data_IF_982521750204
#
_entry.id   IF_982521750204
#
_cell.length_a   1.000
_cell.length_b   1.000
_cell.length_c   1.000
_cell.angle_alpha   90.00
_cell.angle_beta   90.00
_cell.angle_gamma   90.00
#
_symmetry.space_group_name_H-M   'P 1'
#
loop_
_entity.id
_entity.type
_entity.pdbx_description
1 polymer ?
#
# COMPACT_ATOMS: atom_id res chain seq x y z
N UNK A 1 6.43 12.14 4.50
CA UNK A 1 6.43 10.41 3.77
C UNK A 1 7.17 9.93 3.35
N UNK A 2 7.32 8.36 3.88
CA UNK A 2 9.16 7.73 3.57
C UNK A 2 8.06 6.69 2.26
N UNK A 3 7.71 7.14 1.54
CA UNK A 3 7.18 6.37 0.01
C UNK A 3 8.17 6.79 -1.26
N UNK A 4 8.59 5.03 -1.66
CA UNK A 4 8.99 5.48 -2.86
C UNK A 4 8.90 5.62 -3.98
N UNK A 5 8.44 6.72 -4.75
CA UNK A 5 8.20 6.67 -6.04
C UNK A 5 6.77 7.00 -5.86
N UNK A 6 6.01 7.26 -7.19
CA UNK A 6 4.78 8.09 -7.46
C UNK A 6 4.40 6.37 -8.55
N UNK A 7 5.11 5.04 -9.01
CA UNK A 7 5.17 4.43 -9.51
C UNK A 7 4.65 3.22 -8.85
N UNK A 8 4.08 1.59 -9.50
CA UNK A 8 3.83 0.61 -8.91
C UNK A 8 5.40 -0.21 -8.99
N UNK A 9 5.15 -0.98 -7.93
CA UNK A 9 6.97 -1.35 -8.10
C UNK A 9 7.07 -2.92 -8.53
N UNK A 10 7.15 -2.84 -9.51
CA UNK A 10 6.83 -4.20 -10.29
C UNK A 10 9.03 -4.63 -10.45
N UNK A 11 9.34 -4.96 -9.34
CA UNK A 11 10.87 -5.78 -9.56
C UNK A 11 10.74 -7.11 -9.33
N UNK A 12 11.12 -7.97 -9.96
CA UNK A 12 11.60 -9.52 -9.58
C UNK A 12 10.87 -9.84 -8.28
N UNK A 13 11.54 -9.43 -6.96
CA UNK A 13 12.03 -9.63 -6.09
C UNK A 13 9.92 -9.18 -5.12
N UNK A 14 9.52 -8.08 -5.09
CA UNK A 14 8.19 -7.70 -5.17
C UNK A 14 7.05 -8.50 -5.92
N UNK A 15 7.35 -8.90 -7.20
CA UNK A 15 6.59 -9.97 -7.82
C UNK A 15 6.51 -11.13 -7.34
N UNK A 16 7.24 -11.81 -6.79
CA UNK A 16 8.07 -12.88 -5.67
C UNK A 16 7.25 -12.99 -4.69
N UNK A 17 7.02 -12.00 -3.91
CA UNK A 17 6.72 -11.93 -2.65
C UNK A 17 5.46 -11.37 -2.74
N UNK A 18 4.47 -11.13 -3.40
CA UNK A 18 2.56 -11.09 -3.59
C UNK A 18 2.40 -12.32 -4.44
N UNK A 19 2.93 -13.27 -4.65
CA UNK A 19 2.56 -14.60 -5.06
C UNK A 19 3.54 -15.71 -4.34
N UNK A 20 4.03 -14.96 -3.00
CA UNK A 20 4.68 -15.85 -2.11
C UNK A 20 3.34 -16.99 -1.33
N UNK A 21 3.55 -18.34 -1.07
CA UNK A 21 2.44 -19.44 -0.65
C UNK A 21 2.50 -18.74 0.92
N UNK A 22 3.46 -18.20 2.12
CA UNK A 22 3.62 -18.41 3.51
C UNK A 22 3.02 -16.74 3.66
N UNK A 23 3.05 -15.94 2.05
CA UNK A 23 2.32 -14.52 2.38
C UNK A 23 0.78 -14.67 1.76
N UNK A 24 0.65 -15.29 0.72
CA UNK A 24 -0.69 -15.92 0.79
C UNK A 24 -1.48 -16.67 2.06
N UNK A 25 -0.84 -17.77 2.39
CA UNK A 25 -1.77 -18.33 3.72
C UNK A 25 -1.55 -17.81 4.85
N UNK A 26 -0.94 -16.56 5.32
CA UNK A 26 -1.59 -15.35 6.44
C UNK A 26 -2.86 -14.44 6.11
N UNK A 27 -3.10 -14.63 4.52
CA UNK A 27 -3.86 -13.46 3.99
C UNK A 27 -5.44 -14.51 3.91
N UNK A 28 -5.23 -15.53 3.35
CA UNK A 28 -6.11 -16.51 3.95
C UNK A 28 -7.00 -16.94 5.33
N UNK A 29 -6.11 -16.84 5.71
CA UNK A 29 -6.68 -17.42 7.07
C UNK A 29 -7.27 -16.13 8.15
N UNK A 30 -6.56 -14.64 7.93
CA UNK A 30 -7.19 -13.85 8.41
C UNK A 30 -8.49 -13.47 7.87
N UNK A 31 -8.98 -13.86 6.80
CA UNK A 31 -10.07 -13.67 5.95
C UNK A 31 -10.94 -14.81 5.83
N UNK A 32 -10.66 -15.94 6.41
CA UNK A 32 -11.34 -16.69 6.24
C UNK A 32 -11.98 -17.60 4.48
N UNK A 33 -10.59 -16.97 4.18
CA UNK A 33 -10.96 -16.99 2.34
C UNK A 33 -10.03 -17.75 1.59
N UNK A 34 -10.08 -18.26 0.53
CA UNK A 34 -9.02 -19.15 -0.37
C UNK A 34 -8.99 -18.46 -1.79
N UNK A 35 -9.42 -17.54 -1.94
CA UNK A 35 -9.81 -17.01 -3.65
C UNK A 35 -9.72 -15.63 -2.93
N UNK A 36 -8.48 -15.17 -3.16
CA UNK A 36 -7.58 -14.05 -2.77
C UNK A 36 -6.93 -13.40 -4.11
N UNK A 37 -7.04 -12.00 -4.05
CA UNK A 37 -6.56 -10.90 -5.21
C UNK A 37 -5.15 -10.24 -4.79
N UNK A 38 -4.18 -10.48 -5.30
CA UNK A 38 -3.12 -9.16 -4.95
C UNK A 38 -3.11 -7.65 -5.29
N UNK A 39 -3.16 -7.01 -4.61
CA UNK A 39 -2.61 -5.54 -5.11
C UNK A 39 -1.11 -5.18 -5.72
N UNK A 40 -0.46 -4.47 -6.80
CA UNK A 40 0.52 -3.51 -7.26
C UNK A 40 0.72 -2.33 -6.56
N UNK A 41 1.59 -2.40 -5.40
CA UNK A 41 1.10 -1.15 -4.58
C UNK A 41 2.89 -1.16 -4.87
N UNK A 42 3.62 -0.20 -3.80
CA UNK A 42 4.91 0.51 -3.74
C UNK A 42 5.71 0.04 -2.86
N UNK A 43 7.18 0.52 -2.54
CA UNK A 43 7.95 0.35 -1.52
C UNK A 43 7.88 1.69 -0.72
N UNK A 44 8.25 1.45 0.83
CA UNK A 44 8.53 2.48 1.65
C UNK A 44 9.90 2.70 1.90
N UNK A 45 10.60 3.84 1.89
CA UNK A 45 11.87 3.84 2.51
C UNK A 45 11.48 5.05 3.38
N UNK A 46 12.70 5.07 4.63
CA UNK A 46 13.34 6.19 5.60
C UNK A 46 14.63 5.92 5.62
N UNK A 47 14.69 7.37 5.32
CA UNK A 47 16.27 7.80 4.94
C UNK A 47 16.82 7.65 6.00
N UNK A 48 18.14 6.92 6.68
CA UNK A 48 18.80 7.90 7.95
C UNK A 48 19.18 9.37 7.96
N UNK A 49 19.28 9.71 9.27
CA UNK A 49 19.11 10.69 9.99
C UNK A 49 20.11 11.32 10.82
N UNK A 50 21.10 10.57 11.33
CA UNK A 50 22.11 10.57 12.09
C UNK A 50 23.46 9.90 11.52
N UNK A 51 24.83 10.30 11.59
CA UNK A 51 25.55 9.66 11.18
C UNK A 51 25.64 9.15 9.38
N UNK A 52 24.84 9.94 8.62
CA UNK A 52 24.72 10.15 7.35
C UNK A 52 26.04 10.38 6.12
N UNK A 53 27.17 9.37 5.87
CA UNK A 53 28.25 9.70 5.07
C UNK A 53 27.50 9.81 3.82
N UNK A 54 28.30 11.06 3.15
CA UNK A 54 28.29 11.25 1.69
C UNK A 54 29.73 11.61 1.12
N UNK A 55 29.61 10.16 0.32
CA UNK A 55 30.88 9.86 -0.43
C UNK A 55 31.69 11.31 -1.62
N UNK A 56 30.69 11.72 -2.04
CA UNK A 56 30.66 12.72 -3.00
C UNK A 56 31.34 14.06 -1.95
N UNK A 57 31.27 14.41 -0.48
CA UNK A 57 31.74 15.25 0.18
C UNK A 57 32.82 14.60 1.55
N UNK A 58 33.23 13.38 1.36
CA UNK A 58 34.48 12.96 2.04
C UNK A 58 33.74 12.76 3.42
N UNK A 59 32.74 13.30 4.12
CA UNK A 59 32.06 13.43 5.20
C UNK A 59 30.99 13.07 5.68
N UNK A 60 30.49 12.77 7.07
CA UNK A 60 29.86 12.26 7.76
C UNK A 60 28.81 13.58 8.62
N UNK A 61 27.52 13.36 8.44
CA UNK A 61 26.68 14.44 9.00
C UNK A 61 25.41 13.74 9.07
N UNK A 62 24.63 14.98 10.60
CA UNK A 62 23.41 14.51 10.61
C UNK A 62 22.27 14.91 9.49
N UNK A 63 21.13 14.75 9.51
CA UNK A 63 20.42 15.01 8.38
C UNK A 63 19.13 15.29 9.14
N UNK A 64 18.61 15.92 10.22
CA UNK A 64 17.24 16.14 10.73
C UNK A 64 16.66 16.74 10.17
N UNK A 65 16.22 17.27 9.38
CA UNK A 65 15.80 17.63 7.79
C UNK A 65 15.01 16.88 7.26
N UNK A 66 15.50 15.67 7.30
CA UNK A 66 15.03 14.07 6.34
C UNK A 66 14.15 13.62 7.16
N UNK A 67 13.92 13.89 8.30
CA UNK A 67 12.83 12.96 9.20
C UNK A 67 11.62 13.30 8.32
N UNK A 68 10.36 12.17 8.47
CA UNK A 68 8.96 12.39 8.64
C UNK A 68 8.53 13.15 9.51
N UNK A 69 7.11 13.51 9.09
CA UNK A 69 6.57 13.90 10.11
C UNK A 69 6.09 13.26 11.12
N UNK A 70 6.37 13.50 12.70
CA UNK A 70 6.35 13.19 13.92
C UNK A 70 4.72 13.21 13.64
N UNK A 71 4.47 11.88 15.01
CA UNK A 71 2.93 11.65 15.24
C UNK A 71 1.96 11.88 14.60
N UNK A 72 2.10 11.73 13.06
CA UNK A 72 1.24 11.61 12.14
C UNK A 72 0.35 10.24 12.23
N UNK A 73 -0.68 10.17 12.57
CA UNK A 73 -2.08 8.90 13.16
C UNK A 73 -3.34 9.20 12.25
N UNK A 74 -3.84 8.27 10.85
CA UNK A 74 -4.55 8.53 10.45
C UNK A 74 -5.41 6.95 10.82
N UNK A 75 -6.65 7.05 9.53
CA UNK A 75 -7.36 5.92 9.84
C UNK A 75 -7.17 6.21 7.61
N UNK A 76 -7.05 4.89 7.33
CA UNK A 76 -7.18 4.41 5.56
C UNK A 76 -8.22 4.09 5.39
N UNK A 77 -9.54 4.14 6.43
CA UNK A 77 -10.82 4.10 6.16
C UNK A 77 -11.71 5.20 7.06
N UNK A 78 -12.47 5.94 5.88
CA UNK A 78 -13.20 6.69 6.27
C UNK A 78 -14.50 6.21 7.67
N UNK A 79 -14.49 6.26 8.38
CA UNK A 79 -14.95 4.96 9.29
C UNK A 79 -17.00 5.29 9.45
N UNK A 80 -17.53 6.90 9.37
CA UNK A 80 -18.66 7.07 8.59
C UNK A 80 -19.27 6.25 7.30
N UNK A 81 -18.36 6.54 6.44
CA UNK A 81 -18.96 5.55 5.44
C UNK A 81 -18.13 4.34 4.74
N UNK A 82 -17.22 4.24 5.04
CA UNK A 82 -16.71 3.04 5.23
C UNK A 82 -15.89 2.64 3.66
N UNK A 83 -15.66 4.00 3.20
CA UNK A 83 -14.52 4.05 1.89
C UNK A 83 -13.00 3.60 2.60
N UNK A 84 -12.58 2.80 1.85
CA UNK A 84 -11.27 2.55 1.75
C UNK A 84 -10.06 2.40 0.70
N UNK A 85 -9.15 2.76 1.21
CA UNK A 85 -8.19 3.17 0.04
C UNK A 85 -7.99 1.88 -0.76
N UNK A 86 -8.26 2.04 -2.39
CA UNK A 86 -7.86 1.12 -3.16
C UNK A 86 -6.76 1.06 -3.51
N UNK A 87 -5.56 1.79 -3.09
CA UNK A 87 -4.28 1.52 -3.83
C UNK A 87 -3.52 0.77 -4.11
N UNK A 88 -3.48 0.29 -5.60
CA UNK A 88 -2.79 -0.65 -6.21
C UNK A 88 -3.97 -1.83 -6.65
N UNK A 89 -4.94 -2.07 -6.36
CA UNK A 89 -6.13 -2.31 -6.82
C UNK A 89 -7.01 -1.76 -8.37
N UNK A 90 -7.51 -2.93 -9.13
CA UNK A 90 -8.68 -2.19 -9.82
C UNK A 90 -9.62 -1.64 -8.59
N UNK A 91 -10.33 -0.13 -8.84
CA UNK A 91 -11.69 -0.03 -8.32
C UNK A 91 -12.77 -0.32 -9.21
N UNK A 92 -14.36 -0.75 -8.62
CA UNK A 92 -15.23 -0.89 -9.57
C UNK A 92 -15.89 0.57 -9.58
N UNK A 93 -16.64 1.27 -10.66
CA UNK A 93 -17.17 2.45 -10.48
C UNK A 93 -18.65 2.48 -9.49
N UNK A 94 -18.94 1.29 -8.86
CA UNK A 94 -19.95 1.38 -7.94
C UNK A 94 -19.00 1.58 -6.11
N UNK A 95 -17.98 1.53 -6.84
CA UNK A 95 -17.24 1.39 -5.15
C UNK A 95 -16.83 3.02 -4.82
N UNK A 96 -16.67 3.59 -6.18
CA UNK A 96 -16.00 4.93 -6.14
C UNK A 96 -17.78 5.79 -5.94
N UNK A 97 -18.23 5.64 -4.19
CA UNK A 97 -19.00 6.37 -4.15
C UNK A 97 -18.89 7.53 -4.21
N UNK A 98 -19.30 8.49 -5.09
CA UNK A 98 -19.34 9.94 -5.69
C UNK A 98 -19.11 11.40 -4.02
N UNK A 99 -17.97 11.85 -4.12
CA UNK A 99 -18.38 12.74 -2.99
C UNK A 99 -19.67 13.43 -2.81
N UNK A 100 -20.21 12.89 -1.53
CA UNK A 100 -21.69 13.79 -1.32
C UNK A 100 -21.85 14.17 -0.02
N UNK A 101 -22.63 15.45 -0.27
CA UNK A 101 -22.45 16.05 1.20
C UNK A 101 -23.83 15.45 2.15
N UNK A 102 -24.80 14.55 1.81
CA UNK A 102 -24.76 13.70 3.25
C UNK A 102 -24.93 12.07 2.35
N UNK A 103 -22.99 11.14 2.66
CA UNK A 103 -23.24 10.26 2.56
C UNK A 103 -23.97 9.58 3.58
N UNK A 104 -25.00 9.92 4.42
CA UNK A 104 -25.81 8.90 5.33
C UNK A 104 -27.21 8.55 4.80
N UNK A 105 -27.92 10.11 3.55
CA UNK A 105 -29.12 9.60 2.75
C UNK A 105 -28.78 8.78 1.64
N UNK A 106 -28.19 8.21 0.88
CA UNK A 106 -27.71 7.00 0.02
C UNK A 106 -28.63 5.74 0.67
N UNK A 107 -29.57 6.13 0.28
CA UNK A 107 -30.85 5.00 0.70
C UNK A 107 -30.81 3.59 0.39
N UNK A 108 -29.39 3.41 -0.56
CA UNK A 108 -28.66 1.75 -1.29
C UNK A 108 -27.88 1.04 -0.57
N UNK A 109 -27.89 0.36 0.00
CA UNK A 109 -26.49 -0.82 0.22
C UNK A 109 -26.30 -0.85 1.74
N UNK A 110 -26.33 -1.14 2.44
CA UNK A 110 -25.71 -1.82 3.36
C UNK A 110 -25.50 -1.21 5.06
N UNK A 111 -26.19 -1.28 5.74
CA UNK A 111 -26.62 -0.31 7.81
C UNK A 111 -25.40 -0.35 7.96
N UNK A 112 -23.84 -0.50 7.82
CA UNK A 112 -23.22 -1.00 8.07
C UNK A 112 -21.67 0.07 7.78
N UNK A 113 -22.18 1.05 6.66
CA UNK A 113 -21.35 1.75 5.87
C UNK A 113 -20.04 1.35 5.78
N UNK A 114 -19.85 0.37 4.66
CA UNK A 114 -18.63 -0.29 4.88
C UNK A 114 -17.86 -1.03 5.41
N UNK A 115 -17.93 -0.87 6.88
CA UNK A 115 -17.40 -1.53 8.00
C UNK A 115 -17.31 -3.26 8.23
N UNK A 116 -18.38 -3.24 7.39
CA UNK A 116 -18.59 -4.87 7.77
C UNK A 116 -17.46 -5.52 6.68
N UNK A 117 -16.75 -5.33 5.44
CA UNK A 117 -15.95 -5.91 4.92
C UNK A 117 -14.58 -5.78 5.32
N UNK A 118 -13.89 -6.39 5.69
CA UNK A 118 -12.59 -6.59 6.52
C UNK A 118 -11.77 -6.11 5.65
N UNK A 119 -10.75 -4.76 5.58
CA UNK A 119 -9.82 -4.30 4.54
C UNK A 119 -8.46 -4.66 5.70
N UNK A 120 -7.36 -5.44 4.92
CA UNK A 120 -6.63 -5.47 4.99
C UNK A 120 -5.18 -5.16 4.51
N UNK A 121 -4.40 -4.36 5.15
CA UNK A 121 -2.97 -3.72 4.41
C UNK A 121 -1.84 -4.46 5.49
N UNK A 122 -0.65 -4.41 4.47
CA UNK A 122 0.43 -5.12 4.75
C UNK A 122 1.66 -4.07 5.18
N UNK A 123 2.68 -4.70 5.78
CA UNK A 123 4.56 -4.02 4.97
C UNK A 123 5.00 -5.41 5.62
N UNK A 124 5.68 -6.14 4.37
CA UNK A 124 6.89 -6.88 5.13
C UNK A 124 8.14 -6.19 4.93
N UNK A 125 9.08 -6.65 6.05
CA UNK A 125 10.41 -5.84 6.07
C UNK A 125 11.85 -6.08 5.34
N UNK A 126 12.43 -5.59 4.55
CA UNK A 126 13.34 -6.07 3.87
C UNK A 126 14.33 -5.96 4.57
N UNK A 127 14.54 -4.82 5.56
CA UNK A 127 15.70 -5.04 6.39
C UNK A 127 15.21 -4.80 8.00
N UNK A 128 15.96 -5.01 8.39
CA UNK A 128 15.97 -5.03 10.21
C UNK A 128 14.87 -3.49 10.22
N UNK A 129 14.04 -3.39 10.87
CA UNK A 129 13.41 -1.98 11.06
C UNK A 129 13.28 -1.79 12.72
N UNK A 130 14.52 -1.57 13.78
CA UNK A 130 14.62 -1.31 14.98
C UNK A 130 13.64 0.41 15.35
N UNK A 131 13.32 0.58 16.60
CA UNK A 131 12.33 1.65 16.94
C UNK A 131 13.04 2.87 16.69
N UNK A 132 14.58 3.06 16.34
CA UNK A 132 15.14 4.19 16.23
C UNK A 132 15.33 4.61 14.73
N UNK A 133 14.94 3.32 13.87
CA UNK A 133 15.07 3.30 12.42
C UNK A 133 13.67 3.86 12.19
N UNK A 134 12.66 4.25 12.70
CA UNK A 134 11.41 4.90 12.69
C UNK A 134 10.70 3.75 11.82
N UNK A 135 9.14 3.97 11.64
CA UNK A 135 8.41 3.28 10.74
C UNK A 135 7.43 3.13 11.47
N UNK A 136 6.33 2.08 11.36
CA UNK A 136 4.96 1.43 11.78
C UNK A 136 4.99 1.62 13.25
N UNK A 137 3.97 2.77 13.50
CA UNK A 137 2.88 2.98 14.80
C UNK A 137 1.32 2.53 14.52
N UNK A 138 0.93 2.38 15.72
CA UNK A 138 -0.58 2.02 15.86
C UNK A 138 -1.30 2.16 17.13
N UNK A 139 -2.57 2.33 16.71
CA UNK A 139 -3.36 2.51 18.00
C UNK A 139 -4.14 0.66 18.75
N UNK A 140 -3.04 -0.20 19.21
CA UNK A 140 -4.26 -1.14 19.42
C UNK A 140 -5.37 -1.49 20.59
N UNK A 141 -6.30 -2.44 19.76
CA UNK A 141 -7.53 -2.64 20.29
C UNK A 141 -8.42 -1.12 19.68
N UNK A 142 -8.15 -0.70 19.42
CA UNK A 142 -9.20 0.98 18.41
C UNK A 142 -10.49 0.29 17.96
N UNK A 143 -10.37 -1.09 17.52
CA UNK A 143 -11.69 -1.49 16.84
C UNK A 143 -12.98 -1.32 17.54
N UNK A 144 -12.51 -1.67 19.07
CA UNK A 144 -13.60 -1.97 20.55
C UNK A 144 -14.30 -0.12 20.90
N UNK A 145 -13.74 0.64 20.16
CA UNK A 145 -13.91 2.10 19.83
C UNK A 145 -14.43 2.82 18.83
N UNK A 146 -14.33 2.60 17.99
CA UNK A 146 -14.17 2.90 16.54
C UNK A 146 -15.53 3.03 16.23
N UNK A 147 -16.58 3.07 16.90
CA UNK A 147 -18.32 3.22 16.97
C UNK A 147 -18.45 4.67 17.41
N UNK A 148 -18.02 4.60 18.73
CA UNK A 148 -18.14 5.92 19.69
C UNK A 148 -17.10 7.03 19.03
N UNK A 149 -16.07 6.79 18.62
CA UNK A 149 -15.46 7.86 18.14
C UNK A 149 -15.79 7.95 16.73
N UNK A 150 -15.97 7.72 15.56
CA UNK A 150 -17.21 7.99 14.83
C UNK A 150 -17.95 9.17 15.01
N UNK A 151 -18.68 8.67 15.83
CA UNK A 151 -19.55 9.30 15.88
C UNK A 151 -19.84 10.99 17.09
N UNK A 152 -18.65 10.80 17.89
CA UNK A 152 -17.85 11.75 18.24
C UNK A 152 -17.53 12.57 17.43
N UNK A 153 -16.52 12.09 16.11
CA UNK A 153 -16.02 13.13 15.48
C UNK A 153 -16.73 12.47 14.10
N UNK A 154 -17.88 12.94 13.94
CA UNK A 154 -18.81 12.45 12.51
C UNK A 154 -18.64 13.77 11.37
N UNK A 155 -18.53 15.02 12.15
CA UNK A 155 -18.26 16.23 11.48
C UNK A 155 -16.81 16.20 10.53
N UNK A 156 -15.80 15.53 11.26
CA UNK A 156 -14.46 15.34 10.51
C UNK A 156 -13.97 14.02 9.78
N UNK A 157 -15.37 13.28 10.12
CA UNK A 157 -15.15 11.82 8.68
C UNK A 157 -16.23 12.72 7.59
N UNK A 158 -17.44 13.73 7.91
CA UNK A 158 -17.65 14.52 7.17
C UNK A 158 -17.13 15.18 5.73
N UNK A 159 -15.91 15.78 6.45
CA UNK A 159 -15.24 16.54 5.91
C UNK A 159 -14.52 15.81 5.07
N UNK A 160 -13.69 14.87 5.64
CA UNK A 160 -12.88 14.13 4.63
C UNK A 160 -13.18 13.32 3.59
N UNK A 161 -15.00 13.54 3.75
CA UNK A 161 -15.44 12.78 2.74
C UNK A 161 -15.62 13.34 1.38
N UNK A 162 -15.29 14.62 1.67
CA UNK A 162 -15.36 15.97 0.74
C UNK A 162 -13.96 15.94 0.39
N UNK A 163 -13.10 15.67 0.86
CA UNK A 163 -11.52 16.26 0.66
C UNK A 163 -11.20 15.05 -0.76
N UNK A 164 -10.17 15.57 -1.67
CA UNK A 164 -9.41 15.13 -2.70
C UNK A 164 -8.88 13.63 -2.50
N UNK A 165 -9.12 12.85 -0.73
CA UNK A 165 -8.95 11.83 -0.14
C UNK A 165 -9.62 11.23 0.58
N UNK A 166 -10.91 10.89 0.25
CA UNK A 166 -12.61 10.74 1.06
C UNK A 166 -12.51 9.70 1.53
N UNK A 167 -10.65 8.20 1.77
CA UNK A 167 -10.56 7.41 2.50
C UNK A 167 -9.99 7.63 3.60
N UNK A 168 -9.35 8.17 3.66
CA UNK A 168 -8.36 9.51 4.80
C UNK A 168 -8.76 9.64 5.80
N UNK A 169 -8.93 9.37 6.85
CA UNK A 169 -9.20 10.34 7.84
C UNK A 169 -8.07 10.52 9.35
N UNK A 170 -7.67 12.03 9.16
CA UNK A 170 -6.54 12.19 10.46
C UNK A 170 -7.10 12.65 11.50
N UNK A 171 -6.70 11.91 12.65
CA UNK A 171 -7.07 11.79 14.16
C UNK A 171 -6.36 13.15 14.08
N UNK A 172 -7.46 14.00 15.13
CA UNK A 172 -6.93 15.28 15.62
C UNK A 172 -5.76 15.44 16.28
N UNK A 173 -4.88 16.24 16.39
CA UNK A 173 -3.50 16.41 17.23
C UNK A 173 -3.82 16.08 18.86
N UNK A 174 -4.90 16.58 19.48
CA UNK A 174 -5.31 16.65 20.55
C UNK A 174 -6.29 15.97 20.98
N UNK A 175 -6.62 14.72 20.45
CA UNK A 175 -7.06 13.43 20.29
C UNK A 175 -6.71 12.52 21.58
N UNK A 176 -7.10 12.03 22.74
CA UNK A 176 -6.65 11.18 23.61
C UNK A 176 -6.32 9.99 23.31
N UNK A 177 -7.17 9.74 22.29
CA UNK A 177 -6.35 7.70 21.70
C UNK A 177 -4.91 7.92 21.11
N UNK A 178 -4.16 9.33 21.00
CA UNK A 178 -3.03 9.39 20.92
C UNK A 178 -2.44 8.45 22.07
N UNK A 179 -2.32 8.75 22.72
CA UNK A 179 -1.52 8.10 24.58
C UNK A 179 -1.57 6.65 24.27
N UNK A 180 -2.23 6.39 23.72
CA UNK A 180 -2.01 4.82 23.48
C UNK A 180 -1.51 4.42 22.20
N UNK A 181 -0.52 5.58 21.46
CA UNK A 181 0.28 4.65 20.53
C UNK A 181 1.33 3.82 20.86
N UNK A 182 1.11 3.12 19.67
CA UNK A 182 2.74 1.82 20.35
C UNK A 182 3.76 1.93 18.88
N UNK A 183 4.60 2.09 19.52
CA UNK A 183 5.46 1.62 17.84
C UNK A 183 6.04 0.47 18.36
N UNK A 184 5.67 -0.44 16.70
CA UNK A 184 6.18 -2.02 16.28
C UNK A 184 7.23 -1.62 15.67
N UNK A 185 8.45 -2.04 16.01
CA UNK A 185 9.64 -2.65 15.51
C UNK A 185 9.31 -3.73 14.85
N UNK A 186 10.54 -4.07 13.49
CA UNK A 186 9.88 -5.45 12.68
C UNK A 186 11.38 -6.09 12.02
N UNK A 187 11.56 -7.41 12.30
CA UNK A 187 12.32 -8.02 12.04
C UNK A 187 12.56 -8.40 10.66
N UNK A 188 13.63 -8.26 9.65
CA UNK A 188 13.47 -8.28 8.21
C UNK A 188 13.38 -10.03 7.97
N UNK A 189 12.22 -9.42 6.94
CA UNK A 189 11.22 -10.84 6.27
C UNK A 189 10.02 -11.15 7.12
N UNK A 190 9.74 -10.06 8.42
CA UNK A 190 9.08 -10.11 9.30
C UNK A 190 7.59 -9.44 8.03
N UNK A 191 6.42 -10.05 8.22
CA UNK A 191 5.22 -9.68 7.97
C UNK A 191 4.08 -9.07 8.45
N UNK A 192 3.79 -7.88 8.92
CA UNK A 192 3.04 -6.98 9.57
C UNK A 192 1.85 -6.31 8.95
N UNK A 193 0.46 -7.38 9.20
CA UNK A 193 -0.89 -6.93 8.86
C UNK A 193 -1.75 -5.94 10.27
N UNK A 194 -2.11 -5.51 9.77
CA UNK A 194 -3.33 -4.59 10.10
C UNK A 194 -4.93 -4.30 9.60
N UNK A 195 -5.93 -4.21 10.12
CA UNK A 195 -7.18 -3.79 9.56
C UNK A 195 -7.29 -2.24 9.46
N UNK A 196 -7.71 -2.00 8.46
CA UNK A 196 -7.99 -0.17 7.93
C UNK A 196 -8.44 0.60 8.76
N UNK A 197 -9.68 -0.20 9.99
CA UNK A 197 -9.83 0.70 11.06
C UNK A 197 -8.90 0.80 12.27
N UNK A 198 -7.92 0.49 11.90
CA UNK A 198 -6.97 0.48 13.18
C UNK A 198 -5.83 1.81 12.62
N UNK A 199 -6.07 3.08 13.53
CA UNK A 199 -5.33 4.17 13.52
C UNK A 199 -3.56 3.78 13.96
N UNK A 200 -3.44 4.28 12.43
CA UNK A 200 -1.93 4.34 12.33
C UNK A 200 -1.24 5.60 11.65
N UNK A 201 0.14 5.00 11.54
CA UNK A 201 1.14 6.03 10.56
C UNK A 201 2.41 5.80 11.33
N UNK A 202 3.43 6.46 10.41
CA UNK A 202 4.81 6.40 10.94
C UNK A 202 5.41 7.74 11.49
N UNK A 203 6.41 6.85 12.36
CA UNK A 203 7.36 7.94 13.16
C UNK A 203 8.42 7.53 12.63
N UNK A 204 9.28 9.04 13.19
CA UNK A 204 10.50 9.20 12.43
C UNK A 204 11.20 8.82 12.43
N UNK A 205 12.67 8.15 11.53
CA UNK A 205 13.97 8.04 11.53
C UNK A 205 14.54 8.45 12.61
N UNK A 206 15.72 8.30 13.59
CA UNK A 206 16.24 8.65 14.29
C UNK A 206 17.26 8.34 14.43
N UNK A 207 18.04 7.25 13.17
CA UNK A 207 19.18 6.14 13.63
C UNK A 207 20.25 6.50 12.00
N UNK A 208 21.32 5.84 12.06
CA UNK A 208 22.24 5.84 10.58
C UNK A 208 21.83 4.49 9.87
N UNK A 209 20.78 4.29 10.17
CA UNK A 209 20.12 3.20 9.11
C UNK A 209 18.82 3.51 8.65
N UNK A 210 18.83 2.92 6.92
CA UNK A 210 17.59 2.88 6.30
C UNK A 210 16.79 2.36 6.72
N UNK A 211 15.21 2.56 6.93
CA UNK A 211 13.67 1.38 6.98
C UNK A 211 13.83 1.31 5.71
N UNK A 212 13.19 -0.42 5.32
CA UNK A 212 13.01 -0.19 3.62
C UNK A 212 11.83 -1.66 3.85
N UNK A 213 10.73 -1.05 3.34
CA UNK A 213 9.50 -1.98 3.48
C UNK A 213 8.69 -2.15 1.88
N UNK A 214 8.19 -3.40 1.67
CA UNK A 214 7.09 -3.74 0.62
C UNK A 214 5.45 -3.48 1.79
N UNK A 215 5.08 -2.26 0.89
CA UNK A 215 3.59 -2.43 0.71
C UNK A 215 3.08 -3.85 -0.16
N UNK A 216 2.27 -4.84 0.85
CA UNK A 216 1.29 -5.29 0.08
C UNK A 216 0.11 -6.13 0.83
N UNK A 217 -0.85 -5.87 -0.03
CA UNK A 217 -2.41 -6.29 0.41
C UNK A 217 -2.79 -7.16 -0.48
N UNK A 218 -3.27 -8.13 0.22
CA UNK A 218 -4.63 -8.96 -0.73
C UNK A 218 -6.35 -8.86 -0.06
N UNK A 219 -7.42 -9.06 -1.07
CA UNK A 219 -8.67 -9.34 -0.87
C UNK A 219 -9.29 -10.02 -1.28
N UNK A 220 -10.37 -10.75 -0.68
CA UNK A 220 -11.12 -11.52 -0.54
C UNK A 220 -11.49 -11.26 -2.83
N UNK A 221 -11.44 -12.51 -3.75
CA UNK A 221 -12.65 -11.60 -4.67
C UNK A 221 -13.96 -11.58 -4.77
N UNK A 222 -14.46 -11.74 -3.54
CA UNK A 222 -15.90 -11.76 -3.23
C UNK A 222 -15.94 -9.63 -2.75
N UNK A 223 -14.84 -9.51 -3.00
CA UNK A 223 -14.82 -7.79 -2.35
C UNK A 223 -15.22 -7.21 -3.67
N UNK A 224 -16.35 -6.81 -3.96
CA UNK A 224 -17.22 -6.02 -4.80
C UNK A 224 -16.62 -4.39 -5.12
N UNK A 225 -15.72 -4.21 -4.40
CA UNK A 225 -15.10 -2.62 -4.58
C UNK A 225 -14.19 -2.97 -5.45
N UNK A 226 -13.46 -4.39 -5.11
CA UNK A 226 -11.41 -4.24 -5.33
C UNK A 226 -11.99 -5.46 -6.64
N UNK A 227 -10.98 -5.10 -8.10
CA UNK A 227 -10.56 -6.16 -8.52
C UNK A 227 -8.91 -6.14 -8.67
N UNK A 228 -8.47 -7.55 -9.41
CA UNK A 228 -6.74 -7.22 -9.78
C UNK A 228 -6.35 -5.91 -10.30
N UNK A 229 -5.48 -5.42 -10.36
CA UNK A 229 -4.87 -3.97 -10.96
C UNK A 229 -4.96 -4.94 -12.59
N UNK A 230 -5.30 -3.99 -13.25
CA UNK A 230 -5.01 -4.97 -15.20
C UNK A 230 -3.89 -4.96 -15.49
N UNK A 231 -3.17 -5.01 -14.95
CA UNK A 231 -1.60 -5.73 -15.66
C UNK A 231 -1.90 -6.53 -16.55
N UNK A 232 -1.20 -6.70 -17.91
CA UNK A 232 -0.69 -7.50 -19.05
C UNK A 232 0.52 -8.36 -18.16
N UNK A 233 0.83 -9.45 -18.81
CA UNK A 233 1.90 -10.58 -18.33
C UNK A 233 3.37 -9.64 -18.94
N UNK A 234 3.22 -8.82 -20.28
CA UNK A 234 4.55 -8.23 -20.50
C UNK A 234 4.86 -7.07 -19.75
N UNK A 235 3.70 -6.42 -18.71
CA UNK A 235 4.04 -5.18 -17.51
C UNK A 235 4.86 -6.09 -16.94
N UNK A 236 5.39 -7.34 -16.49
CA UNK A 236 5.40 -8.10 -15.71
C UNK A 236 7.28 -8.21 -15.56
N UNK A 237 8.02 -8.24 -15.13
CA UNK A 237 9.61 -8.52 -15.40
C UNK A 237 10.33 -10.09 -16.02
N UNK A 238 11.20 -9.50 -17.03
CA UNK A 238 11.43 -10.59 -18.17
C UNK A 238 11.84 -11.66 -17.19
N UNK A 239 12.64 -11.45 -16.05
CA UNK A 239 13.12 -12.46 -14.57
C UNK A 239 12.68 -12.99 -13.79
N UNK A 240 10.98 -12.49 -13.49
CA UNK A 240 10.27 -12.79 -12.95
C UNK A 240 9.17 -14.07 -13.01
N UNK A 241 9.32 -15.09 -12.53
CA UNK A 241 8.31 -16.49 -13.02
C UNK A 241 7.21 -16.26 -12.16
N UNK A 242 5.99 -16.34 -13.38
CA UNK A 242 4.47 -16.20 -12.65
C UNK A 242 4.38 -17.83 -12.28
N UNK A 243 3.69 -18.10 -10.93
CA UNK A 243 3.60 -18.99 -10.34
C UNK A 243 2.28 -19.58 -11.10
N UNK A 244 1.68 -20.86 -11.10
CA UNK A 244 0.06 -20.97 -10.67
C UNK A 244 -1.08 -20.52 -10.34
N UNK A 245 -0.50 -20.56 -8.47
CA UNK A 245 -0.77 -19.36 -7.72
C UNK A 245 -0.66 -17.74 -7.96
N UNK A 246 0.22 -17.62 -8.70
CA UNK A 246 0.39 -16.04 -9.30
C UNK A 246 -0.23 -15.51 -10.06
N UNK A 247 -0.80 -16.68 -10.84
CA UNK A 247 -1.58 -16.41 -12.23
C UNK A 247 -3.07 -16.32 -11.69
N UNK A 248 -3.35 -16.51 -10.39
CA UNK A 248 -4.58 -16.56 -9.88
C UNK A 248 -4.66 -15.31 -9.10
N UNK A 249 -3.89 -15.00 -8.19
CA UNK A 249 -3.51 -13.74 -7.36
C UNK A 249 -3.14 -12.34 -8.26
N UNK A 250 -2.98 -12.20 -9.19
CA UNK A 250 -2.52 -11.42 -10.33
C UNK A 250 -3.98 -11.00 -11.09
N UNK A 251 -4.57 -11.87 -10.97
CA UNK A 251 -5.86 -11.77 -12.03
C UNK A 251 -5.61 -12.23 -13.12
N UNK A 252 -4.77 -12.83 -13.57
CA UNK A 252 -4.68 -13.61 -14.82
C UNK A 252 -5.29 -14.71 -15.78
N UNK A 253 -5.64 -15.37 -13.98
CA UNK A 253 -6.52 -16.96 -14.46
C UNK A 253 -7.85 -16.12 -13.05
N UNK A 254 -8.62 -16.79 -13.53
CA UNK A 254 -10.03 -17.44 -12.61
C UNK A 254 -9.42 -17.75 -11.59
N UNK A 255 -10.27 -17.73 -10.22
CA UNK A 255 -10.30 -18.89 -9.29
C UNK A 255 -11.44 -19.72 -9.64
N UNK A 256 -11.73 -20.80 -9.09
CA UNK A 256 -13.29 -21.73 -8.92
C UNK A 256 -14.13 -21.92 -9.07
N UNK A 257 -14.68 -20.86 -7.92
CA UNK A 257 -16.05 -20.72 -7.73
C UNK A 257 -16.76 -19.66 -8.67
N UNK A 258 -18.03 -19.89 -9.31
CA UNK A 258 -18.88 -19.27 -10.14
C UNK A 258 -18.48 -17.63 -9.85
N UNK A 259 -18.88 -17.02 -8.67
CA UNK A 259 -18.27 -15.70 -8.56
C UNK A 259 -17.01 -15.62 -8.72
N UNK A 260 -16.02 -16.29 -8.81
CA UNK A 260 -14.58 -15.43 -9.39
C UNK A 260 -14.63 -15.61 -11.05
N UNK A 261 -15.35 -16.56 -11.53
CA UNK A 261 -15.32 -16.64 -13.08
C UNK A 261 -15.72 -15.71 -13.55
N UNK A 262 -16.90 -15.32 -12.98
CA UNK A 262 -18.31 -14.26 -13.39
C UNK A 262 -17.23 -13.00 -13.23
N UNK A 263 -16.72 -12.58 -12.24
CA UNK A 263 -15.67 -11.29 -12.02
C UNK A 263 -14.81 -11.27 -13.01
N UNK A 264 -13.85 -12.12 -12.90
CA UNK A 264 -12.73 -12.28 -14.11
C UNK A 264 -13.45 -11.97 -15.11
N UNK A 265 -14.90 -12.61 -15.78
CA UNK A 265 -14.99 -11.49 -17.46
C UNK A 265 -15.61 -10.11 -16.74
N UNK A 266 -16.02 -9.72 -16.05
CA UNK A 266 -16.18 -8.26 -15.67
C UNK A 266 -15.48 -7.90 -16.67
N UNK A 267 -16.27 -6.21 -17.63
CA UNK A 267 -15.47 -4.99 -18.15
C UNK A 267 -14.46 -4.25 -16.80
N UNK A 268 -13.03 -3.54 -18.04
CA UNK A 268 -12.52 -3.35 -16.46
C UNK A 268 -12.77 -1.56 -16.71
N UNK A 269 -12.42 -1.20 -15.67
CA UNK A 269 -12.69 0.19 -15.76
C UNK A 269 -11.84 1.04 -16.96
N UNK A 270 -12.60 2.17 -17.35
CA UNK A 270 -11.69 2.32 -18.60
C UNK A 270 -10.94 3.71 -17.93
N UNK A 271 -11.09 4.39 -16.71
CA UNK A 271 -10.37 5.27 -16.00
C UNK A 271 -8.50 4.56 -15.84
N UNK A 272 -9.29 3.85 -15.16
CA UNK A 272 -7.75 2.54 -14.72
C UNK A 272 -7.01 1.81 -15.75
N UNK A 273 -7.84 2.04 -16.71
CA UNK A 273 -7.13 1.11 -18.12
C UNK A 273 -6.51 2.45 -18.72
N UNK A 274 -6.86 3.46 -18.96
CA UNK A 274 -6.48 4.75 -19.23
C UNK A 274 -4.47 4.62 -18.26
N UNK A 275 -4.70 4.91 -17.31
CA UNK A 275 -3.56 5.00 -16.54
C UNK A 275 -2.72 4.10 -16.33
N UNK A 276 -2.93 2.88 -16.14
CA UNK A 276 -2.28 1.58 -16.44
C UNK A 276 -1.62 1.80 -17.90
N UNK A 277 -2.37 2.04 -18.87
CA UNK A 277 -1.46 2.10 -20.27
C UNK A 277 -0.13 3.21 -20.45
N UNK A 278 -1.09 4.74 -19.71
CA UNK A 278 0.22 5.55 -19.53
C UNK A 278 0.89 5.52 -18.86
N UNK A 279 1.09 4.62 -17.51
CA UNK A 279 1.65 4.17 -16.47
C UNK A 279 2.96 2.80 -17.44
N UNK A 280 2.58 2.09 -18.98
CA UNK A 280 3.15 1.80 -19.65
C UNK A 280 4.07 2.13 -20.37
N UNK A 281 3.67 3.20 -21.12
CA UNK A 281 4.62 4.11 -22.15
C UNK A 281 5.62 4.32 -21.29
N UNK A 282 5.20 5.32 -19.92
CA UNK A 282 6.19 5.69 -19.27
C UNK A 282 7.30 4.72 -18.90
N UNK A 283 7.21 3.85 -18.61
CA UNK A 283 8.60 2.72 -18.12
C UNK A 283 9.01 2.05 -19.66
N UNK A 284 8.23 2.06 -20.67
CA UNK A 284 8.95 1.99 -21.88
C UNK A 284 9.73 3.14 -22.71
N UNK A 285 9.79 4.23 -22.47
CA UNK A 285 10.41 5.46 -22.25
C UNK A 285 11.75 5.41 -21.79
N UNK A 286 11.65 5.21 -20.23
CA UNK A 286 12.63 5.00 -19.22
C UNK A 286 13.31 3.90 -19.62
N UNK A 287 12.98 2.72 -19.66
CA UNK A 287 13.51 1.54 -20.08
C UNK A 287 14.71 2.02 -21.38
N UNK A 288 14.03 2.60 -22.75
CA UNK A 288 15.11 2.86 -23.66
C UNK A 288 16.33 4.16 -23.53
N UNK A 289 15.65 4.84 -22.59
CA UNK A 289 16.41 6.19 -22.32
C UNK A 289 17.77 5.28 -21.18
N UNK A 290 17.82 4.11 -20.48
CA UNK A 290 18.69 3.68 -19.98
C UNK A 290 19.64 3.32 -20.65
N UNK A 291 18.78 2.12 -22.04
CA UNK A 291 19.66 1.46 -22.95
C UNK A 291 20.44 2.21 -23.95
N UNK A 292 19.86 3.25 -23.81
CA UNK A 292 20.76 4.28 -24.87
C UNK A 292 22.36 4.74 -23.93
N UNK A 293 22.14 5.23 -22.87
CA UNK A 293 23.25 5.65 -21.86
C UNK A 293 23.96 4.52 -21.66
N UNK A 294 23.50 3.30 -21.71
CA UNK A 294 24.48 1.84 -21.07
C UNK A 294 24.98 1.57 -22.65
N UNK A 295 24.51 1.74 -23.80
CA UNK A 295 25.43 1.92 -24.80
C UNK A 295 26.94 2.74 -25.54
N UNK A 296 26.51 3.95 -24.52
CA UNK A 296 27.03 5.21 -24.73
C UNK A 296 28.07 5.04 -23.74
N UNK A 297 28.26 4.23 -22.93
CA UNK A 297 29.47 4.35 -21.97
C UNK A 297 30.85 3.42 -22.83
N UNK A 298 31.89 4.07 -23.75
CA UNK A 298 32.98 3.64 -23.80
C UNK A 298 33.59 2.76 -23.18
N UNK A 299 34.26 1.86 -22.99
CA UNK A 299 34.95 0.76 -22.51
C UNK A 299 36.16 1.25 -21.55
N UNK A 300 36.24 1.09 -20.09
CA UNK A 300 37.13 1.41 -19.19
C UNK A 300 38.18 1.25 -19.78
N UNK A 301 39.03 1.83 -20.32
CA UNK A 301 40.71 0.95 -20.52
C UNK A 301 41.25 0.97 -19.03
N UNK A 302 41.68 -0.31 -18.96
CA UNK A 302 42.28 -0.40 -17.70
C UNK A 302 43.59 0.09 -18.12
N UNK A 303 44.31 0.53 -17.40
CA UNK A 303 45.83 0.68 -17.27
C UNK A 303 46.56 -0.23 -17.46
N UNK A 304 47.49 -0.62 -18.03
CA UNK A 304 48.67 -0.93 -18.61
C UNK A 304 49.57 -0.66 -18.30
N UNK A 305 50.10 -0.78 -16.63
CA UNK A 305 51.65 -1.44 -16.32
C UNK A 305 51.88 -1.66 -14.96
#
# INVERSE_FOLDING_TARGET
MGILGNTRWLYPQACDNRQNVKIYQVFRTLFDDHELITNVTRAGLMRPTKDVYFPSLGKTEDRQNWKTMSNWLHLDMNPLTGRTTTYGFEYTAESHFEPSDDPLSAQNKSTNNGMRVRKLQAILALVDCRQQDGGFHAVPGFQHYIATWTKSNHKLCLRSNQSSDPTTVQIPWDDPIREHIQCMPIRKGSLLVWDSRLPHGNYPNSSNQMRIIQYLHMAPIADEALRPFPLLKEDLPETFQLTELGEKLYGFKSWESDLAQHRFQEQKNPEILCQVNYERLERAIMKDRCDTKTKNRSPVVEPTD
#
